data_IF_430744826931
#
_entry.id   IF_430744826931
#
_cell.length_a   1.000
_cell.length_b   1.000
_cell.length_c   1.000
_cell.angle_alpha   90.00
_cell.angle_beta   90.00
_cell.angle_gamma   90.00
#
_symmetry.space_group_name_H-M   'P 1'
#
loop_
_entity.id
_entity.type
_entity.pdbx_description
1 polymer ?
#
# COMPACT_ATOMS: atom_id res chain seq x y z
N UNK A 1 14.92 8.28 5.59
CA UNK A 1 14.25 7.67 4.24
C UNK A 1 15.36 6.68 3.88
N UNK A 2 16.33 7.47 2.97
CA UNK A 2 17.21 6.43 2.14
C UNK A 2 17.53 5.63 2.51
N UNK A 3 17.82 5.25 3.93
CA UNK A 3 18.14 3.79 4.77
C UNK A 3 16.87 3.08 4.72
N UNK A 4 15.23 3.46 4.91
CA UNK A 4 14.33 2.38 4.46
C UNK A 4 14.29 1.97 3.68
N UNK A 5 14.61 2.68 2.16
CA UNK A 5 14.19 2.80 0.97
C UNK A 5 15.59 2.17 0.42
N UNK A 6 16.56 1.70 1.12
CA UNK A 6 17.64 0.82 0.38
C UNK A 6 17.12 -0.39 0.86
N UNK A 7 16.24 -0.57 1.74
CA UNK A 7 15.85 -2.13 2.46
C UNK A 7 14.98 -2.96 1.54
N UNK A 8 15.59 -4.11 1.08
CA UNK A 8 15.22 -4.78 0.04
C UNK A 8 13.07 -5.05 0.82
N UNK A 9 13.09 -5.49 2.13
CA UNK A 9 12.33 -6.05 2.76
C UNK A 9 11.03 -5.29 2.70
N UNK A 10 11.44 -3.53 2.94
CA UNK A 10 10.54 -2.33 3.25
C UNK A 10 10.63 -1.86 1.78
N UNK A 11 11.45 -1.88 0.57
CA UNK A 11 11.05 -1.85 -0.65
C UNK A 11 9.97 -2.50 -0.87
N UNK A 12 10.45 -3.72 -0.84
CA UNK A 12 9.26 -4.50 -1.60
C UNK A 12 7.74 -4.54 -0.81
N UNK A 13 7.66 -4.67 0.50
CA UNK A 13 6.39 -4.19 1.15
C UNK A 13 6.00 -3.05 0.84
N UNK A 14 6.33 -2.21 0.79
CA UNK A 14 6.27 -0.14 -0.03
C UNK A 14 5.59 -0.72 -1.33
N UNK A 15 6.13 -1.71 -1.79
CA UNK A 15 6.12 -1.66 -3.52
C UNK A 15 4.17 -2.26 -3.99
N UNK A 16 4.49 -3.48 -2.65
CA UNK A 16 3.04 -4.31 -2.54
C UNK A 16 2.00 -3.67 -1.99
N UNK A 17 1.87 -2.47 -1.56
CA UNK A 17 1.01 -1.97 -0.44
C UNK A 17 0.42 -0.82 -1.92
N UNK A 18 1.57 -0.25 -2.40
CA UNK A 18 1.19 1.04 -3.22
C UNK A 18 0.30 0.16 -4.02
N UNK A 19 0.96 -0.38 -4.89
CA UNK A 19 0.49 -1.11 -5.85
C UNK A 19 -1.26 -1.66 -5.90
N UNK A 20 -1.42 -2.43 -4.59
CA UNK A 20 -2.41 -2.98 -4.36
C UNK A 20 -3.37 -2.20 -3.66
N UNK A 21 -3.20 -1.11 -3.32
CA UNK A 21 -3.94 -0.36 -2.71
C UNK A 21 -4.22 0.98 -3.45
N UNK A 22 -3.38 1.68 -4.37
CA UNK A 22 -3.92 2.63 -5.58
C UNK A 22 -4.96 2.82 -6.07
N UNK A 23 -5.43 1.27 -6.54
CA UNK A 23 -6.62 1.19 -7.42
C UNK A 23 -7.80 1.82 -6.26
N UNK A 24 -7.76 1.04 -4.94
CA UNK A 24 -8.89 1.73 -4.16
C UNK A 24 -9.00 2.86 -3.85
N UNK A 25 -7.64 3.65 -3.74
CA UNK A 25 -7.68 5.02 -2.90
C UNK A 25 -7.75 5.90 -4.37
N UNK A 26 -8.02 5.36 -5.20
CA UNK A 26 -8.17 6.55 -7.01
C UNK A 26 -9.26 6.25 -6.55
N UNK A 27 -10.35 5.06 -6.51
CA UNK A 27 -11.74 5.59 -6.99
C UNK A 27 -12.37 6.11 -5.71
N UNK A 28 -12.08 5.72 -4.61
CA UNK A 28 -12.96 6.54 -3.66
C UNK A 28 -12.43 7.90 -3.48
N UNK A 29 -11.50 8.28 -3.94
CA UNK A 29 -10.57 9.79 -4.02
C UNK A 29 -11.65 10.37 -5.20
N UNK A 30 -11.83 9.59 -5.86
CA UNK A 30 -12.11 10.47 -7.48
C UNK A 30 -13.39 10.02 -7.18
N UNK A 31 -14.29 9.32 -6.61
CA UNK A 31 -15.46 9.67 -5.88
C UNK A 31 -16.22 10.03 -5.19
N UNK A 32 -15.53 10.68 -4.17
CA UNK A 32 -15.56 11.37 -2.97
C UNK A 32 -15.23 13.06 -3.62
N UNK A 33 -14.55 13.62 -5.02
CA UNK A 33 -14.48 14.88 -5.43
C UNK A 33 -15.57 15.07 -6.53
N UNK A 34 -16.64 14.17 -6.92
CA UNK A 34 -17.14 13.71 -8.03
C UNK A 34 -16.85 13.69 -9.45
N UNK A 35 -15.21 12.78 -9.75
CA UNK A 35 -14.61 12.50 -10.70
C UNK A 35 -15.07 11.43 -10.89
N UNK A 36 -15.64 10.59 -10.47
CA UNK A 36 -16.29 9.23 -10.41
C UNK A 36 -17.04 9.05 -11.37
N UNK A 37 -17.18 8.54 -12.79
CA UNK A 37 -18.00 8.23 -13.43
C UNK A 37 -19.63 7.85 -12.80
N UNK A 38 -19.30 6.71 -11.94
CA UNK A 38 -20.41 5.76 -11.48
C UNK A 38 -21.00 6.46 -9.99
N UNK A 39 -22.28 7.15 -9.64
CA UNK A 39 -22.61 7.61 -9.27
C UNK A 39 -22.74 7.14 -7.74
N UNK A 40 -22.35 5.26 -7.48
CA UNK A 40 -22.73 4.34 -6.70
C UNK A 40 -21.59 3.40 -6.50
N UNK A 41 -20.60 4.12 -6.87
CA UNK A 41 -19.31 3.24 -6.63
C UNK A 41 -18.82 1.82 -5.64
N UNK A 42 -19.41 0.95 -6.35
CA UNK A 42 -18.93 -0.41 -5.52
C UNK A 42 -17.35 -1.34 -5.88
N UNK A 43 -16.56 -0.75 -5.33
CA UNK A 43 -15.29 -1.34 -5.75
C UNK A 43 -14.79 -2.93 -4.92
N UNK A 44 -15.53 -4.01 -5.65
CA UNK A 44 -15.54 -5.11 -4.55
C UNK A 44 -14.02 -5.55 -4.85
N UNK A 45 -13.27 -5.78 -6.18
CA UNK A 45 -12.56 -5.95 -6.54
C UNK A 45 -11.39 -5.41 -6.24
N UNK A 46 -11.41 -4.08 -6.45
CA UNK A 46 -10.26 -3.49 -5.73
C UNK A 46 -9.77 -3.39 -4.03
N UNK A 47 -11.31 -3.46 -3.56
CA UNK A 47 -11.11 -3.95 -2.30
C UNK A 47 -10.85 -5.08 -1.37
N UNK A 48 -11.01 -6.37 -2.41
CA UNK A 48 -10.15 -7.48 -2.26
C UNK A 48 -8.38 -7.24 -2.21
N UNK A 49 -8.71 -6.95 -3.33
CA UNK A 49 -6.75 -6.47 -4.10
C UNK A 49 -6.20 -5.80 -2.73
N UNK A 50 -6.79 -5.08 -2.20
CA UNK A 50 -6.46 -4.34 -0.90
C UNK A 50 -6.33 -4.78 -0.06
N UNK A 51 -7.21 -5.47 0.23
CA UNK A 51 -7.51 -6.71 1.59
C UNK A 51 -6.11 -7.59 1.29
N UNK A 52 -5.87 -8.43 0.20
CA UNK A 52 -5.07 -9.16 0.30
C UNK A 52 -3.26 -8.97 0.16
N UNK A 53 -3.36 -7.53 -0.41
CA UNK A 53 -2.30 -7.04 -0.45
C UNK A 53 -1.97 -5.92 0.66
N UNK A 54 -2.59 -5.49 0.95
CA UNK A 54 -2.43 -4.51 2.32
C UNK A 54 -1.42 -5.03 3.76
N UNK A 55 -2.20 -5.89 4.17
CA UNK A 55 -0.70 -7.04 5.48
C UNK A 55 -0.39 -7.29 5.44
N UNK A 56 0.57 -8.19 4.18
CA UNK A 56 1.60 -8.82 3.88
C UNK A 56 2.71 -7.84 3.48
N UNK A 57 2.24 -6.63 2.77
CA UNK A 57 2.96 -5.38 2.52
C UNK A 57 3.49 -4.56 3.81
N UNK A 58 3.17 -4.37 4.88
CA UNK A 58 2.80 -4.25 5.85
C UNK A 58 3.80 -4.80 6.94
N UNK A 59 3.76 -6.31 7.25
CA UNK A 59 3.92 -7.15 7.07
C UNK A 59 6.06 -6.44 6.93
N UNK A 60 6.07 -6.76 5.53
CA UNK A 60 7.35 -6.64 5.21
C UNK A 60 8.13 -5.26 5.49
N UNK A 61 6.98 -4.31 5.40
CA UNK A 61 7.63 -3.13 5.80
C UNK A 61 8.29 -2.96 7.11
N UNK A 62 7.74 -3.91 8.03
CA UNK A 62 7.71 -3.64 9.46
C UNK A 62 8.90 -4.40 9.50
N UNK A 63 9.22 -5.66 8.99
CA UNK A 63 10.42 -6.71 9.46
C UNK A 63 11.28 -5.77 8.40
N UNK A 64 11.44 -4.75 7.69
CA UNK A 64 12.97 -4.07 6.61
C UNK A 64 12.87 -3.00 7.73
N UNK A 65 11.95 -2.47 8.50
CA UNK A 65 12.31 -1.23 9.50
C UNK A 65 12.94 -1.36 10.62
N UNK A 66 12.32 -3.38 11.25
CA UNK A 66 13.10 -3.65 12.48
C UNK A 66 14.41 -3.97 12.04
N UNK A 67 14.94 -4.60 10.53
CA UNK A 67 16.59 -4.67 10.04
C UNK A 67 17.37 -2.98 10.10
N UNK A 68 16.73 -2.20 9.49
CA UNK A 68 17.15 -0.75 9.55
C UNK A 68 17.32 -0.29 10.96
N UNK A 69 16.56 -0.60 11.75
CA UNK A 69 16.13 -0.60 13.27
C UNK A 69 17.87 -1.17 13.84
N UNK A 70 18.01 -2.02 13.51
CA UNK A 70 19.19 -3.17 14.48
C UNK A 70 20.56 -2.88 14.06
N UNK A 71 19.96 -2.22 12.28
CA UNK A 71 21.86 -1.97 12.09
C UNK A 71 21.99 -0.90 12.32
N UNK A 72 21.81 0.02 13.01
CA UNK A 72 21.96 1.35 13.57
C UNK A 72 22.79 1.39 15.22
N UNK A 73 22.48 0.01 15.92
CA UNK A 73 23.27 0.05 16.68
C UNK A 73 24.74 -0.13 15.83
#
# INVERSE_FOLDING_TARGET
>A
MQKYLSNRWFKIGFWTFILGGAPLWGIVLLAAIGLWPDPNPNPVGPGLLFFLTAWPGLICMAIGAGQVLSRRD
#
